data_IF_181661030592
#
_entry.id   IF_181661030592
#
_cell.length_a   1.000
_cell.length_b   1.000
_cell.length_c   1.000
_cell.angle_alpha   90.00
_cell.angle_beta   90.00
_cell.angle_gamma   90.00
#
_symmetry.space_group_name_H-M   'P 1'
#
loop_
_entity.id
_entity.type
_entity.pdbx_description
1 polymer ?
#
# COMPACT_ATOMS: atom_id res chain seq x y z
N UNK A 1 3.70 20.66 -57.61
CA UNK A 1 2.49 19.59 -56.97
C UNK A 1 2.95 18.54 -56.18
N UNK A 2 4.38 18.73 -55.32
CA UNK A 2 3.63 19.01 -54.04
C UNK A 2 2.69 18.23 -53.35
N UNK A 3 2.87 17.68 -52.11
CA UNK A 3 4.45 17.13 -51.42
C UNK A 3 3.06 16.24 -50.22
N UNK A 4 2.82 14.66 -50.65
CA UNK A 4 2.89 14.05 -49.62
C UNK A 4 3.34 12.93 -49.51
N UNK A 5 4.36 13.49 -48.38
CA UNK A 5 5.42 13.57 -47.17
C UNK A 5 5.00 13.85 -45.96
N UNK A 6 3.98 13.33 -45.45
CA UNK A 6 3.42 13.31 -43.85
C UNK A 6 4.36 12.45 -43.10
N UNK A 7 5.61 12.53 -42.94
CA UNK A 7 6.43 11.85 -42.30
C UNK A 7 5.46 11.23 -40.93
N UNK A 8 5.53 9.52 -40.89
CA UNK A 8 5.54 8.97 -40.17
C UNK A 8 6.15 8.89 -39.33
N UNK A 9 6.85 10.20 -38.58
CA UNK A 9 7.87 10.28 -37.94
C UNK A 9 7.59 8.73 -36.65
N UNK A 10 8.53 7.85 -37.27
CA UNK A 10 8.82 6.87 -35.89
C UNK A 10 9.87 7.49 -34.87
N UNK A 11 9.06 7.66 -34.01
CA UNK A 11 9.33 8.53 -32.46
C UNK A 11 10.27 6.89 -32.21
N UNK A 12 11.77 7.22 -32.13
CA UNK A 12 12.57 6.51 -31.63
C UNK A 12 12.17 6.85 -30.11
N UNK A 13 11.94 5.87 -29.24
CA UNK A 13 11.03 5.81 -28.20
C UNK A 13 12.47 5.99 -27.20
N UNK A 14 12.20 7.05 -26.24
CA UNK A 14 12.80 7.60 -25.43
C UNK A 14 13.92 7.01 -24.40
N UNK A 15 14.89 6.62 -24.82
CA UNK A 15 15.87 5.31 -24.10
C UNK A 15 15.72 5.28 -22.18
N UNK A 16 15.91 7.27 -21.91
CA UNK A 16 15.21 7.06 -20.37
C UNK A 16 13.94 6.67 -20.18
N UNK A 17 12.93 6.39 -20.89
CA UNK A 17 11.32 5.69 -20.85
C UNK A 17 11.48 5.00 -20.97
N UNK A 18 12.13 3.96 -21.67
CA UNK A 18 12.39 2.21 -21.77
C UNK A 18 13.79 1.78 -20.73
N UNK A 19 14.33 2.57 -20.08
CA UNK A 19 15.26 2.20 -19.26
C UNK A 19 14.34 1.84 -17.73
N UNK A 20 13.46 3.19 -17.85
CA UNK A 20 12.66 3.35 -16.64
C UNK A 20 11.29 1.88 -16.74
N UNK A 21 10.63 1.63 -17.46
CA UNK A 21 9.80 0.36 -18.05
C UNK A 21 10.67 -0.55 -17.60
N UNK A 22 11.61 -1.18 -17.96
CA UNK A 22 12.26 -1.74 -17.67
C UNK A 22 12.61 -2.75 -16.26
N UNK A 23 13.04 -1.52 -15.67
CA UNK A 23 13.43 -0.92 -14.00
C UNK A 23 11.61 -1.47 -12.98
N UNK A 24 10.77 -0.71 -13.81
CA UNK A 24 9.74 -0.80 -12.99
C UNK A 24 9.18 -2.68 -13.15
N UNK A 25 9.32 -3.20 -14.59
CA UNK A 25 9.15 -4.33 -14.99
C UNK A 25 9.73 -5.70 -13.54
N UNK A 26 11.42 -5.30 -13.69
CA UNK A 26 12.08 -6.07 -13.13
C UNK A 26 11.86 -5.90 -11.47
N UNK A 27 11.86 -4.50 -10.89
CA UNK A 27 10.61 -4.62 -9.40
C UNK A 27 10.03 -4.73 -9.36
N UNK A 28 8.57 -5.43 -9.88
CA UNK A 28 7.71 -6.18 -9.89
C UNK A 28 7.97 -7.55 -9.67
N UNK A 29 9.32 -8.11 -10.95
CA UNK A 29 8.77 -9.54 -10.97
C UNK A 29 10.02 -9.90 -9.56
N UNK A 30 10.42 -8.81 -9.23
CA UNK A 30 11.70 -9.08 -7.81
C UNK A 30 10.34 -9.35 -6.80
N UNK A 31 9.63 -8.52 -6.47
CA UNK A 31 8.53 -8.06 -5.51
C UNK A 31 7.52 -9.34 -5.58
N UNK A 32 7.25 -10.25 -6.74
CA UNK A 32 6.73 -11.10 -6.65
C UNK A 32 7.17 -12.24 -6.88
N UNK A 33 8.52 -12.66 -6.71
CA UNK A 33 9.44 -13.74 -6.16
C UNK A 33 9.60 -13.27 -4.66
N UNK A 34 9.90 -12.58 -3.65
CA UNK A 34 9.69 -11.98 -2.64
C UNK A 34 8.38 -12.54 -1.87
N UNK A 35 7.14 -11.91 -2.75
CA UNK A 35 5.91 -12.40 -2.16
C UNK A 35 5.91 -13.90 -2.25
N UNK A 36 6.30 -14.46 -3.12
CA UNK A 36 5.98 -16.11 -3.69
C UNK A 36 6.91 -17.08 -2.06
N UNK A 37 8.03 -16.49 -1.93
CA UNK A 37 9.11 -16.56 -1.28
C UNK A 37 8.57 -16.70 0.42
N UNK A 38 7.70 -15.34 0.94
CA UNK A 38 7.11 -15.06 2.20
C UNK A 38 6.17 -15.63 2.16
N UNK A 39 5.08 -16.26 0.86
CA UNK A 39 4.13 -17.31 1.13
C UNK A 39 4.58 -18.59 1.37
N UNK A 40 5.43 -18.89 0.98
CA UNK A 40 6.22 -19.68 1.13
C UNK A 40 6.52 -20.59 2.57
N UNK A 41 6.98 -19.49 2.97
CA UNK A 41 7.57 -19.86 4.35
C UNK A 41 6.16 -19.61 5.04
N UNK A 42 5.64 -18.96 5.47
CA UNK A 42 4.20 -18.88 5.95
C UNK A 42 3.51 -20.41 5.77
N UNK A 43 3.48 -20.90 4.68
CA UNK A 43 2.99 -22.49 4.75
C UNK A 43 3.99 -23.60 4.64
N UNK A 44 4.75 -23.52 4.74
CA UNK A 44 5.93 -24.54 5.50
C UNK A 44 6.25 -24.16 6.72
N UNK A 45 5.82 -23.13 7.52
CA UNK A 45 6.58 -22.85 8.61
C UNK A 45 7.68 -22.94 9.14
N UNK A 46 8.69 -22.52 7.85
CA UNK A 46 9.97 -23.00 8.21
C UNK A 46 10.83 -21.60 7.22
N UNK A 47 11.91 -21.46 7.77
CA UNK A 47 12.63 -20.31 7.37
C UNK A 47 13.98 -21.12 6.79
N UNK A 48 14.05 -21.74 5.47
CA UNK A 48 15.20 -22.57 4.76
C UNK A 48 16.25 -21.70 4.56
N UNK A 49 16.89 -20.47 5.04
CA UNK A 49 18.01 -19.59 4.66
C UNK A 49 18.10 -18.82 6.13
N UNK A 50 17.50 -19.35 7.19
CA UNK A 50 18.03 -18.70 8.68
C UNK A 50 17.41 -17.65 9.03
N UNK A 51 18.37 -16.63 9.18
CA UNK A 51 17.70 -15.70 9.56
C UNK A 51 15.96 -15.12 9.18
N UNK A 52 14.93 -14.97 10.01
CA UNK A 52 13.86 -14.68 9.72
C UNK A 52 13.01 -13.45 9.04
N UNK A 53 13.82 -12.67 8.17
CA UNK A 53 13.05 -11.48 8.61
C UNK A 53 13.72 -10.90 6.99
N UNK A 54 14.95 -11.19 6.15
CA UNK A 54 15.07 -10.76 5.02
C UNK A 54 14.28 -10.64 3.62
N UNK A 55 13.32 -12.05 3.69
CA UNK A 55 12.31 -11.88 2.67
C UNK A 55 11.42 -11.08 2.51
N UNK A 56 11.09 -10.86 3.41
CA UNK A 56 9.90 -9.71 3.96
C UNK A 56 10.12 -8.53 4.15
N UNK A 57 11.57 -8.17 4.35
CA UNK A 57 12.27 -6.83 4.52
C UNK A 57 12.18 -6.53 2.96
N UNK A 58 12.64 -7.65 1.76
CA UNK A 58 13.41 -7.09 0.47
C UNK A 58 11.71 -7.18 -0.03
N UNK A 59 10.62 -7.81 0.44
CA UNK A 59 9.14 -7.65 -0.01
C UNK A 59 8.87 -6.24 0.32
N UNK A 60 8.87 -5.80 1.56
CA UNK A 60 8.71 -4.16 1.66
C UNK A 60 8.82 -3.13 0.77
N UNK A 61 10.31 -3.43 0.19
CA UNK A 61 11.30 -2.72 -0.06
C UNK A 61 10.71 -2.43 -1.92
N UNK A 62 11.05 -3.54 -2.51
CA UNK A 62 10.27 -3.61 -3.52
C UNK A 62 8.91 -3.49 -3.91
N UNK A 63 7.89 -3.70 -3.14
CA UNK A 63 6.74 -3.59 -3.28
C UNK A 63 6.59 -1.89 -3.04
N UNK A 64 7.16 -1.35 -2.26
CA UNK A 64 6.96 -0.04 -2.24
C UNK A 64 7.63 0.69 -3.53
N UNK A 65 8.90 0.40 -4.51
CA UNK A 65 9.55 0.63 -5.04
C UNK A 65 8.61 0.37 -6.31
N UNK A 66 7.65 -1.05 -6.68
CA UNK A 66 7.01 -1.00 -7.75
C UNK A 66 5.76 -0.35 -7.76
N UNK A 67 5.18 0.43 -6.07
CA UNK A 67 4.18 1.18 -6.26
C UNK A 67 4.36 2.59 -6.90
N UNK A 68 5.80 3.14 -6.30
CA UNK A 68 5.94 4.40 -7.18
C UNK A 68 6.53 4.23 -8.20
N UNK A 69 7.52 3.04 -9.05
CA UNK A 69 7.40 2.69 -10.31
C UNK A 69 6.14 2.76 -11.32
N UNK A 70 5.03 2.37 -10.97
CA UNK A 70 3.67 2.15 -11.27
C UNK A 70 2.60 3.59 -11.81
N UNK A 71 3.20 4.37 -10.70
CA UNK A 71 2.57 5.49 -10.30
C UNK A 71 3.26 6.82 -11.29
N UNK A 72 4.61 6.36 -11.46
CA UNK A 72 5.14 7.69 -12.50
C UNK A 72 5.27 7.27 -13.66
N UNK A 73 4.57 5.74 -14.01
CA UNK A 73 3.88 5.65 -15.29
C UNK A 73 2.19 6.64 -15.62
N UNK A 74 1.78 7.53 -14.98
CA UNK A 74 0.61 8.26 -14.94
C UNK A 74 0.61 9.46 -14.89
N UNK A 75 2.04 9.70 -13.34
CA UNK A 75 1.98 11.48 -12.82
C UNK A 75 3.59 11.41 -13.14
N UNK A 76 3.92 12.45 -13.14
CA UNK A 76 5.41 13.20 -13.11
C UNK A 76 6.43 12.39 -12.10
N UNK A 77 7.06 11.93 -12.18
CA UNK A 77 8.57 11.07 -11.13
C UNK A 77 8.43 12.08 -10.00
N UNK A 78 8.76 13.33 -10.08
CA UNK A 78 8.68 14.68 -8.96
C UNK A 78 7.63 14.53 -8.46
N UNK A 79 5.90 14.71 -8.69
CA UNK A 79 5.21 14.18 -7.50
C UNK A 79 4.83 13.55 -7.33
N UNK A 80 5.69 11.97 -7.89
CA UNK A 80 5.15 11.03 -7.00
C UNK A 80 6.16 10.43 -6.28
N UNK A 81 7.74 11.08 -6.17
CA UNK A 81 8.69 11.04 -4.95
C UNK A 81 8.24 12.02 -3.98
N UNK A 82 7.53 13.34 -4.19
CA UNK A 82 7.05 14.33 -3.55
C UNK A 82 5.74 13.73 -2.85
N UNK A 83 4.93 12.66 -2.77
CA UNK A 83 3.36 12.29 -2.16
C UNK A 83 4.15 10.98 -1.72
N UNK A 84 5.43 10.01 -1.99
CA UNK A 84 5.85 9.13 -1.52
C UNK A 84 6.62 10.10 -0.08
N UNK A 85 7.14 11.20 0.17
CA UNK A 85 7.87 11.32 1.04
C UNK A 85 7.11 12.23 2.08
N UNK A 86 6.22 12.64 1.39
CA UNK A 86 4.83 12.98 2.39
C UNK A 86 4.77 12.17 3.42
N UNK A 87 4.23 11.15 2.49
CA UNK A 87 3.76 9.77 3.12
C UNK A 87 4.52 8.94 3.98
N UNK A 88 5.55 8.50 3.96
CA UNK A 88 6.69 8.25 4.79
C UNK A 88 7.02 8.87 5.76
N UNK A 89 7.54 10.34 5.60
CA UNK A 89 7.45 11.28 6.67
C UNK A 89 6.05 11.20 7.49
N UNK A 90 4.76 11.53 7.33
CA UNK A 90 3.54 11.35 8.07
C UNK A 90 3.36 10.38 8.67
N UNK A 91 3.07 9.51 8.53
CA UNK A 91 3.40 7.84 8.73
C UNK A 91 4.54 7.97 10.02
N UNK A 92 5.68 8.21 9.18
CA UNK A 92 7.02 7.66 10.04
C UNK A 92 6.73 8.26 11.21
N UNK A 93 6.37 9.86 11.41
CA UNK A 93 6.57 10.90 12.69
C UNK A 93 4.65 10.19 13.44
N UNK A 94 3.65 10.08 12.70
CA UNK A 94 2.85 9.64 13.49
C UNK A 94 2.90 8.44 14.33
N UNK A 95 3.60 6.79 13.66
CA UNK A 95 4.01 5.91 14.81
C UNK A 95 5.24 6.23 15.80
N UNK A 96 6.16 7.17 15.74
CA UNK A 96 7.05 7.61 16.28
C UNK A 96 6.14 7.66 17.98
N UNK A 97 5.32 8.84 17.45
CA UNK A 97 4.77 9.75 18.30
C UNK A 97 3.70 8.65 18.79
N UNK A 98 3.24 7.65 18.35
CA UNK A 98 2.36 6.62 18.77
C UNK A 98 2.75 5.76 19.99
N UNK A 99 4.51 5.47 19.76
CA UNK A 99 5.16 4.52 20.41
C UNK A 99 5.51 5.76 21.62
N UNK A 100 5.63 6.90 21.57
CA UNK A 100 6.17 7.41 22.86
C UNK A 100 5.10 7.66 24.05
N UNK A 101 3.52 7.69 22.94
CA UNK A 101 2.97 8.78 23.73
C UNK A 101 1.43 7.50 23.72
N UNK A 102 1.26 6.51 22.76
CA UNK A 102 0.39 5.80 22.79
C UNK A 102 -1.08 6.30 21.75
N UNK A 103 -0.41 8.07 21.26
CA UNK A 103 -1.67 8.60 20.49
C UNK A 103 -1.08 8.35 18.80
N UNK A 104 -1.62 8.19 18.14
CA UNK A 104 -3.41 7.55 17.64
C UNK A 104 -3.47 6.33 17.69
N UNK A 105 -2.54 5.68 17.90
CA UNK A 105 -2.57 4.35 17.57
C UNK A 105 -3.33 3.06 18.89
N UNK A 106 -3.04 3.92 19.81
CA UNK A 106 -2.91 3.12 21.21
C UNK A 106 -1.62 2.81 21.55
N UNK A 107 -1.38 2.21 22.95
CA UNK A 107 -0.29 1.96 23.35
C UNK A 107 0.15 0.58 22.95
N UNK A 108 1.78 0.65 22.51
CA UNK A 108 2.11 -0.48 22.00
C UNK A 108 4.04 -0.48 21.55
N UNK A 109 4.36 -1.58 21.68
CA UNK A 109 6.03 -1.45 21.43
C UNK A 109 6.49 -2.69 20.29
N UNK A 110 7.21 -1.87 19.79
CA UNK A 110 8.56 -3.31 18.61
C UNK A 110 8.54 -4.06 19.48
N UNK A 111 8.83 -5.39 18.84
CA UNK A 111 9.59 -6.51 19.03
C UNK A 111 11.28 -6.35 18.24
N UNK A 112 11.56 -7.22 18.69
CA UNK A 112 13.05 -8.06 17.82
C UNK A 112 12.44 -8.21 16.44
N UNK A 113 11.31 -8.72 16.26
CA UNK A 113 10.89 -8.88 14.95
C UNK A 113 10.63 -7.85 13.80
N UNK A 114 10.10 -6.83 14.46
CA UNK A 114 10.37 -5.91 13.79
C UNK A 114 11.69 -5.17 12.81
N UNK A 115 12.27 -5.71 13.02
CA UNK A 115 13.83 -5.68 12.62
C UNK A 115 14.68 -4.27 13.42
N UNK A 116 15.55 -3.13 12.65
CA UNK A 116 16.07 -2.66 13.00
C UNK A 116 15.37 -1.11 13.49
N UNK A 117 15.77 -0.55 14.26
CA UNK A 117 14.62 0.64 14.79
C UNK A 117 15.26 2.09 14.36
N UNK A 118 15.14 3.08 13.36
CA UNK A 118 15.70 4.45 13.58
C UNK A 118 15.24 5.37 14.66
N UNK A 119 16.55 5.74 15.65
CA UNK A 119 16.21 6.47 16.70
C UNK A 119 15.82 5.72 17.61
N UNK A 120 16.20 4.24 17.81
CA UNK A 120 15.30 3.29 18.52
C UNK A 120 13.96 3.45 18.83
N UNK A 121 12.93 4.33 18.49
CA UNK A 121 11.88 4.19 18.48
C UNK A 121 10.98 4.22 17.39
N UNK A 122 11.31 4.20 16.02
CA UNK A 122 10.65 3.50 14.59
C UNK A 122 11.35 2.90 14.04
N UNK A 123 10.55 1.36 13.83
CA UNK A 123 11.08 0.30 13.23
C UNK A 123 11.00 0.79 11.55
N UNK A 124 12.10 0.56 11.07
CA UNK A 124 12.82 0.79 9.54
C UNK A 124 11.07 0.16 8.74
N UNK A 125 10.45 -0.70 8.86
CA UNK A 125 9.63 -0.92 7.58
C UNK A 125 8.33 0.24 7.11
N UNK A 126 8.04 1.02 8.58
CA UNK A 126 6.96 1.59 8.64
C UNK A 126 6.74 2.44 7.38
N UNK A 127 7.53 3.31 7.44
CA UNK A 127 7.34 4.36 6.47
C UNK A 127 7.58 3.83 5.10
N UNK A 128 8.02 2.96 4.67
CA UNK A 128 7.99 1.82 3.60
C UNK A 128 6.23 1.59 3.09
N UNK A 129 5.78 0.67 4.74
CA UNK A 129 4.16 0.60 4.87
C UNK A 129 3.76 1.10 4.47
N UNK A 130 3.51 2.84 4.78
CA UNK A 130 2.66 3.60 4.64
C UNK A 130 2.65 4.18 3.40
N UNK A 131 4.12 3.87 2.49
CA UNK A 131 3.93 4.36 1.33
C UNK A 131 2.94 3.20 0.15
N UNK A 132 3.62 2.25 0.44
CA UNK A 132 2.85 0.91 0.04
C UNK A 132 0.84 0.90 0.46
N UNK A 133 0.47 1.19 1.28
CA UNK A 133 -0.60 0.99 2.03
C UNK A 133 -1.72 2.42 1.63
N UNK A 134 -1.31 3.74 1.35
CA UNK A 134 -1.84 4.66 0.63
C UNK A 134 -1.86 5.07 -0.15
N UNK A 135 -0.91 4.79 -1.13
CA UNK A 135 -0.84 4.74 -2.52
C UNK A 135 -1.39 4.00 -3.28
N UNK A 136 -1.40 2.61 -2.89
CA UNK A 136 -2.29 1.28 -3.28
C UNK A 136 -3.41 1.42 -3.23
N UNK A 137 -4.34 2.30 -2.11
CA UNK A 137 -5.54 2.06 -1.47
C UNK A 137 -6.11 3.33 -2.26
N UNK A 138 -5.45 4.57 -2.30
CA UNK A 138 -5.66 5.41 -3.52
C UNK A 138 -5.77 4.87 -4.68
N UNK A 139 -4.87 4.65 -5.06
CA UNK A 139 -4.86 3.32 -6.70
C UNK A 139 -6.46 2.86 -6.90
N UNK A 140 -6.44 1.78 -5.86
CA UNK A 140 -7.87 1.16 -5.95
C UNK A 140 -9.11 1.74 -5.95
N UNK A 141 -9.17 2.91 -5.28
CA UNK A 141 -10.61 4.04 -4.99
C UNK A 141 -10.12 4.97 -6.20
N UNK A 142 -9.51 4.80 -7.23
CA UNK A 142 -9.39 5.98 -8.31
C UNK A 142 -10.16 4.63 -9.07
N UNK A 143 -9.99 2.99 -9.13
CA UNK A 143 -10.43 2.28 -10.10
C UNK A 143 -11.84 1.94 -9.70
N UNK A 144 -12.05 1.96 -8.49
CA UNK A 144 -13.67 1.60 -8.10
C UNK A 144 -14.01 3.18 -8.53
N UNK A 145 -14.02 4.37 -8.49
CA UNK A 145 -14.75 5.34 -8.25
C UNK A 145 -14.62 5.86 -9.72
N UNK A 146 -13.99 5.50 -11.05
CA UNK A 146 -13.65 5.78 -12.32
C UNK A 146 -15.13 6.18 -12.55
N UNK A 147 -16.58 5.78 -12.70
CA UNK A 147 -17.59 5.99 -13.27
C UNK A 147 -17.66 7.56 -13.02
N UNK A 148 -17.32 7.93 -11.77
CA UNK A 148 -17.95 9.02 -11.18
C UNK A 148 -17.36 10.10 -11.47
N UNK A 149 -16.09 10.02 -12.31
CA UNK A 149 -14.73 10.83 -12.33
C UNK A 149 -15.28 12.32 -12.78
N UNK A 150 -16.86 12.60 -13.14
CA UNK A 150 -17.50 13.88 -13.60
C UNK A 150 -18.04 14.84 -12.55
N UNK A 151 -18.20 14.02 -11.00
CA UNK A 151 -18.87 14.69 -9.92
C UNK A 151 -17.86 15.48 -9.33
N UNK A 152 -18.70 17.10 -9.04
CA UNK A 152 -17.81 17.91 -8.29
C UNK A 152 -16.80 17.50 -7.30
N UNK A 153 -17.37 16.68 -6.27
CA UNK A 153 -16.33 16.77 -5.19
C UNK A 153 -15.56 15.13 -5.58
N UNK A 154 -15.52 14.69 -6.38
CA UNK A 154 -14.57 13.30 -6.82
C UNK A 154 -13.55 12.97 -6.02
N UNK A 155 -12.87 14.20 -5.80
CA UNK A 155 -11.07 14.09 -4.94
C UNK A 155 -11.96 13.67 -3.61
N UNK A 156 -12.99 14.30 -2.81
CA UNK A 156 -13.49 14.41 -1.52
C UNK A 156 -13.57 12.27 -1.32
N UNK A 157 -14.63 12.00 -2.37
CA UNK A 157 -14.91 10.26 -2.69
C UNK A 157 -13.46 9.80 -2.75
N UNK A 158 -12.35 9.94 -3.35
CA UNK A 158 -11.45 9.07 -3.33
C UNK A 158 -10.84 9.27 -2.40
N UNK A 159 -10.92 10.38 -1.84
CA UNK A 159 -9.83 10.49 -0.03
C UNK A 159 -10.91 9.06 0.79
N UNK A 160 -11.89 9.80 0.72
CA UNK A 160 -13.05 8.89 1.92
C UNK A 160 -13.06 7.09 1.43
N UNK A 161 -13.26 6.49 0.62
CA UNK A 161 -12.96 5.43 0.05
C UNK A 161 -11.63 5.13 -0.07
N UNK A 162 -10.18 5.25 -0.06
CA UNK A 162 -9.32 5.22 0.44
C UNK A 162 -8.83 5.47 1.42
N UNK A 163 -9.50 6.32 2.46
CA UNK A 163 -9.06 5.90 3.77
C UNK A 163 -9.70 4.90 4.18
N UNK A 164 -11.20 4.55 3.70
CA UNK A 164 -12.12 3.20 4.54
C UNK A 164 -11.53 1.98 3.77
N UNK A 165 -10.71 1.80 3.51
CA UNK A 165 -9.67 0.98 2.38
C UNK A 165 -8.15 0.45 3.19
N UNK A 166 -7.72 1.89 3.80
CA UNK A 166 -6.51 1.80 4.42
C UNK A 166 -6.92 1.70 5.70
N UNK A 167 -8.11 2.03 6.63
CA UNK A 167 -8.46 1.32 7.47
C UNK A 167 -8.84 -0.69 7.71
N UNK A 168 -9.42 -1.14 6.23
CA UNK A 168 -9.57 -2.40 6.39
C UNK A 168 -8.05 -3.42 6.28
N UNK A 169 -7.43 -2.61 5.59
CA UNK A 169 -5.93 -3.03 5.31
C UNK A 169 -4.97 -3.19 6.51
N UNK A 170 -5.48 -2.01 7.82
CA UNK A 170 -4.69 -2.24 9.21
C UNK A 170 -5.46 -3.16 9.59
N UNK A 171 -6.84 -3.55 9.53
CA UNK A 171 -7.64 -4.54 10.43
C UNK A 171 -6.58 -6.14 9.87
N UNK A 172 -6.88 -6.00 8.62
CA UNK A 172 -6.08 -7.45 8.21
C UNK A 172 -4.73 -7.56 8.23
N UNK A 173 -3.40 -6.27 8.72
CA UNK A 173 -2.25 -6.50 9.06
C UNK A 173 -2.28 -6.82 9.90
N UNK A 174 -3.28 -6.28 11.20
CA UNK A 174 -2.58 -6.26 12.96
C UNK A 174 -2.78 -7.79 13.03
N UNK A 175 -3.82 -8.89 12.67
CA UNK A 175 -3.07 -10.22 13.20
C UNK A 175 -1.98 -11.10 12.75
N UNK A 176 -1.47 -10.50 11.21
CA UNK A 176 -0.74 -11.09 10.87
C UNK A 176 0.51 -10.46 10.99
N UNK A 177 1.04 -9.29 12.03
CA UNK A 177 2.07 -8.57 12.21
C UNK A 177 2.08 -8.56 13.75
N UNK A 178 1.16 -8.98 15.01
CA UNK A 178 0.72 -9.40 16.43
C UNK A 178 0.97 -10.28 16.57
N UNK A 179 -0.15 -11.25 15.78
CA UNK A 179 0.30 -12.60 16.13
C UNK A 179 0.58 -14.23 15.54
N UNK A 180 0.82 -13.45 14.16
CA UNK A 180 1.66 -14.33 13.21
C UNK A 180 2.95 -14.35 13.52
N UNK A 181 3.74 -13.05 13.04
CA UNK A 181 5.02 -12.74 13.08
C UNK A 181 5.58 -11.93 14.63
N UNK A 182 4.60 -11.44 15.41
CA UNK A 182 5.25 -10.99 16.61
C UNK A 182 5.63 -9.36 16.31
N UNK A 183 5.67 -8.78 15.23
CA UNK A 183 6.46 -7.51 15.38
C UNK A 183 6.20 -6.63 16.23
N UNK A 184 4.99 -6.23 16.63
CA UNK A 184 5.01 -5.45 17.54
C UNK A 184 3.72 -6.27 19.29
N UNK A 185 3.81 -5.79 20.23
CA UNK A 185 2.85 -6.23 20.90
C UNK A 185 2.09 -5.04 21.12
N UNK A 186 0.51 -4.99 21.45
CA UNK A 186 0.11 -4.06 22.13
C UNK A 186 -0.49 -3.96 23.66
N UNK A 187 -0.37 -2.90 24.28
CA UNK A 187 0.22 -2.77 25.66
C UNK A 187 -1.41 -2.65 26.02
N UNK A 188 -1.45 -2.68 27.49
CA UNK A 188 -3.02 -2.64 28.26
C UNK A 188 -3.47 -0.86 28.08
N UNK A 189 -4.77 -0.75 27.65
CA UNK A 189 -5.27 0.47 27.35
C UNK A 189 -6.66 0.41 27.75
N UNK A 190 -7.15 1.24 28.35
CA UNK A 190 -8.57 1.83 28.86
C UNK A 190 -9.75 1.54 28.41
N UNK A 191 -9.39 1.44 26.56
CA UNK A 191 -9.99 1.49 25.75
C UNK A 191 -10.73 -0.26 25.55
N UNK A 192 -12.23 -0.39 25.33
CA UNK A 192 -12.72 -1.41 25.84
C UNK A 192 -12.45 -2.24 24.36
N UNK A 193 -12.67 -1.82 23.39
CA UNK A 193 -13.09 -3.03 22.05
C UNK A 193 -11.68 -3.19 21.68
N UNK A 194 -11.88 -4.51 21.15
CA UNK A 194 -10.32 -5.12 20.68
C UNK A 194 -10.75 -5.74 19.58
N UNK A 195 -9.35 -5.87 18.24
CA UNK A 195 -9.77 -6.98 17.29
C UNK A 195 -8.50 -7.94 17.17
N UNK A 196 -8.55 -9.33 17.35
CA UNK A 196 -7.35 -10.11 17.74
C UNK A 196 -6.60 -8.91 18.57
N UNK A 197 -6.68 -8.49 19.66
CA UNK A 197 -5.91 -7.93 20.39
C UNK A 197 -5.40 -6.91 20.32
N UNK A 198 -5.46 -5.80 19.81
CA UNK A 198 -5.38 -4.62 18.53
C UNK A 198 -6.15 -4.06 19.11
N UNK A 199 -6.27 -2.67 19.76
CA UNK A 199 -7.48 -1.57 20.33
C UNK A 199 -8.28 -1.01 19.13
N UNK A 200 -9.37 -0.87 19.00
CA UNK A 200 -9.77 -0.51 17.60
C UNK A 200 -9.67 0.99 17.85
N UNK A 201 -9.42 1.63 18.24
CA UNK A 201 -8.59 2.84 18.77
C UNK A 201 -7.15 3.12 17.56
N UNK A 202 -6.45 2.21 17.75
CA UNK A 202 -5.69 1.76 16.32
C UNK A 202 -6.21 2.45 14.60
N UNK A 203 -7.00 1.74 14.31
CA UNK A 203 -7.58 1.75 12.99
C UNK A 203 -8.22 3.51 12.87
N UNK A 204 -8.99 3.88 13.83
CA UNK A 204 -8.93 5.06 13.97
C UNK A 204 -7.98 6.04 14.14
N UNK A 205 -7.02 5.33 14.59
CA UNK A 205 -5.88 6.20 14.22
C UNK A 205 -5.21 6.63 12.94
N UNK A 206 -5.27 4.92 11.93
CA UNK A 206 -5.18 4.97 10.71
C UNK A 206 -5.62 5.67 10.29
N UNK A 207 -7.18 5.83 10.23
CA UNK A 207 -8.00 6.40 9.78
C UNK A 207 -7.66 8.36 9.39
N UNK A 208 -7.07 8.66 10.64
CA UNK A 208 -6.77 9.74 11.08
C UNK A 208 -5.72 10.24 10.25
N UNK A 209 -4.96 9.19 10.11
CA UNK A 209 -3.50 9.79 9.75
C UNK A 209 -3.74 9.57 8.16
N UNK A 210 -4.38 8.82 7.54
CA UNK A 210 -4.60 8.72 6.27
C UNK A 210 -5.04 9.47 6.01
N UNK A 211 -6.35 10.10 6.42
CA UNK A 211 -7.17 11.42 5.74
C UNK A 211 -6.35 12.83 5.60
N UNK A 212 -5.28 13.05 7.21
CA UNK A 212 -4.62 13.72 7.22
C UNK A 212 -3.38 14.16 5.73
N UNK A 213 -2.81 12.65 5.65
CA UNK A 213 -1.78 12.50 4.70
C UNK A 213 -2.37 12.95 3.28
N UNK A 214 -3.40 12.18 2.99
CA UNK A 214 -4.35 12.58 1.62
C UNK A 214 -4.61 13.95 1.57
N UNK A 215 -5.10 14.42 2.33
CA UNK A 215 -5.26 15.92 2.47
C UNK A 215 -4.42 17.01 1.79
N UNK A 216 -2.51 16.51 2.61
CA UNK A 216 -1.41 17.11 1.69
C UNK A 216 -0.94 16.51 0.61
N UNK A 217 -1.00 15.06 0.25
CA UNK A 217 -0.62 14.51 -0.70
C UNK A 217 -1.64 14.40 -2.03
N UNK A 218 -2.50 15.17 -1.90
CA UNK A 218 -3.71 15.33 -2.83
C UNK A 218 -2.85 16.36 -3.90
N UNK A 219 -2.65 17.55 -3.88
CA UNK A 219 -2.15 18.85 -4.60
C UNK A 219 -1.37 17.80 -5.56
N UNK A 220 -0.03 17.11 -5.11
CA UNK A 220 0.74 16.51 -5.92
C UNK A 220 0.58 15.39 -7.10
N UNK A 221 -0.81 14.75 -6.41
CA UNK A 221 -1.60 13.38 -7.26
C UNK A 221 -2.11 13.87 -8.15
N UNK A 222 -2.97 14.89 -7.98
CA UNK A 222 -3.51 15.33 -9.43
C UNK A 222 -2.71 15.53 -10.53
N UNK A 223 -3.06 14.95 -11.65
CA UNK A 223 -2.57 14.69 -12.83
C UNK A 223 -3.20 16.08 -13.74
N UNK A 224 -2.89 17.40 -13.83
CA UNK A 224 -3.30 18.67 -14.40
C UNK A 224 -3.56 18.09 -15.67
N UNK A 225 -2.50 17.02 -16.56
CA UNK A 225 -2.26 16.84 -17.77
C UNK A 225 -3.08 15.38 -18.29
N UNK A 226 -3.73 15.06 -17.39
CA UNK A 226 -4.84 13.66 -17.50
C UNK A 226 -6.09 14.40 -17.92
N UNK A 227 -6.45 15.36 -17.78
CA UNK A 227 -7.86 16.12 -18.03
C UNK A 227 -8.35 16.03 -20.13
N UNK A 228 -7.38 15.59 -20.52
CA UNK A 228 -7.02 15.61 -22.09
C UNK A 228 -6.59 14.23 -22.34
N UNK A 229 -6.40 13.62 -21.94
CA UNK A 229 -5.49 12.08 -22.02
C UNK A 229 -6.51 10.81 -21.16
N UNK A 230 -7.32 9.92 -22.27
CA UNK A 230 -8.17 8.75 -21.88
C UNK A 230 -6.33 7.75 -21.96
N UNK A 231 -6.13 7.63 -20.46
CA UNK A 231 -5.50 6.58 -20.06
C UNK A 231 -6.13 5.25 -19.67
N UNK A 232 -5.64 4.16 -20.14
CA UNK A 232 -5.76 2.87 -19.69
C UNK A 232 -6.26 2.79 -18.42
N UNK A 233 -6.90 1.92 -17.16
CA UNK A 233 -6.90 1.62 -16.44
C UNK A 233 -5.56 1.17 -16.08
N UNK A 234 -5.19 1.55 -14.28
CA UNK A 234 -3.85 0.95 -13.96
C UNK A 234 -4.59 -0.16 -12.78
N UNK A 235 -4.45 -1.36 -12.93
CA UNK A 235 -4.43 -2.19 -11.90
C UNK A 235 -3.36 -3.04 -11.25
N UNK A 236 -2.19 -2.47 -11.32
CA UNK A 236 -1.00 -2.93 -10.72
C UNK A 236 -0.94 -2.70 -9.26
N UNK A 237 -1.96 -1.26 -8.75
CA UNK A 237 -2.34 -1.04 -7.46
C UNK A 237 -3.32 -2.22 -6.54
N UNK A 238 -4.27 -2.70 -7.16
CA UNK A 238 -4.66 -3.51 -6.82
C UNK A 238 -4.30 -4.96 -6.84
N UNK A 239 -3.59 -5.34 -8.11
CA UNK A 239 -2.27 -6.14 -7.79
C UNK A 239 -1.63 -6.41 -6.41
N UNK A 240 -1.01 -5.21 -6.46
CA UNK A 240 -0.21 -5.34 -5.00
C UNK A 240 -1.33 -5.30 -3.57
N UNK A 241 -2.80 -5.18 -3.50
CA UNK A 241 -3.27 -5.13 -2.68
C UNK A 241 -3.68 -6.22 -2.62
N UNK A 242 -4.54 -6.68 -3.35
CA UNK A 242 -4.90 -8.46 -3.36
C UNK A 242 -3.67 -9.05 -2.69
N UNK A 243 -2.70 -9.35 -3.50
CA UNK A 243 -1.29 -10.23 -3.38
C UNK A 243 -1.05 -9.71 -1.78
N UNK A 244 -0.88 -8.68 -0.98
CA UNK A 244 -0.67 -8.43 0.10
C UNK A 244 -2.28 -8.85 0.97
N UNK A 245 -3.42 -8.83 0.96
CA UNK A 245 -4.25 -9.62 1.58
C UNK A 245 -4.28 -11.01 1.49
N UNK A 246 -4.06 -11.30 0.60
CA UNK A 246 -3.58 -13.21 0.23
C UNK A 246 -2.85 -13.46 1.27
N UNK A 247 -1.84 -12.99 1.18
CA UNK A 247 -0.50 -13.40 2.33
C UNK A 247 -0.83 -13.21 3.90
N UNK A 248 -1.64 -11.38 4.26
CA UNK A 248 -2.21 -12.10 5.40
C UNK A 248 -3.12 -12.75 5.72
N UNK A 249 -4.13 -13.26 5.01
CA UNK A 249 -5.24 -14.36 4.62
C UNK A 249 -4.31 -15.53 5.13
N UNK A 250 -3.58 -15.61 4.19
CA UNK A 250 -2.81 -17.21 4.15
C UNK A 250 -2.20 -17.27 5.49
N UNK A 251 -1.15 -16.11 6.08
CA UNK A 251 -0.89 -16.28 7.31
C UNK A 251 -2.21 -16.68 8.56
N UNK A 252 -3.22 -16.04 8.32
CA UNK A 252 -4.53 -16.19 9.62
C UNK A 252 -4.55 -17.38 9.14
N UNK A 253 -5.19 -17.98 8.30
CA UNK A 253 -5.47 -19.23 7.73
C UNK A 253 -4.52 -20.52 8.57
N UNK A 254 -3.31 -20.12 8.40
CA UNK A 254 -2.27 -21.49 9.18
C UNK A 254 -2.09 -21.01 10.42
N UNK A 255 -2.52 -19.78 11.20
CA UNK A 255 -2.69 -19.28 12.71
C UNK A 255 -4.34 -20.20 13.35
N UNK A 256 -4.93 -20.26 12.03
CA UNK A 256 -6.36 -20.70 12.85
C UNK A 256 -6.86 -19.12 12.97
N UNK A 257 -6.45 -18.20 12.53
CA UNK A 257 -7.63 -16.76 12.94
C UNK A 257 -8.59 -16.41 11.69
N UNK A 258 -9.70 -17.83 12.10
CA UNK A 258 -10.71 -17.83 10.67
C UNK A 258 -11.33 -16.21 11.03
N UNK A 259 -11.54 -15.30 11.97
CA UNK A 259 -12.15 -13.60 11.69
C UNK A 259 -11.04 -13.02 10.44
N UNK A 260 -9.98 -12.86 11.32
CA UNK A 260 -8.63 -12.11 10.18
C UNK A 260 -9.20 -12.46 8.92
N UNK A 261 -9.00 -14.15 8.79
CA UNK A 261 -9.27 -14.93 7.09
C UNK A 261 -10.05 -14.32 6.43
N UNK A 262 -11.74 -14.24 6.77
CA UNK A 262 -12.65 -13.68 6.26
C UNK A 262 -13.18 -12.77 6.10
N UNK A 263 -12.07 -11.49 7.11
CA UNK A 263 -11.55 -10.18 7.02
C UNK A 263 -11.14 -9.89 5.39
N UNK A 264 -10.08 -10.48 4.90
CA UNK A 264 -8.74 -10.36 4.03
C UNK A 264 -9.84 -11.20 3.06
N UNK A 265 -10.43 -12.15 3.20
CA UNK A 265 -11.16 -12.41 1.92
C UNK A 265 -12.23 -11.65 1.21
N UNK A 266 -12.82 -10.88 2.06
CA UNK A 266 -13.91 -10.28 2.32
C UNK A 266 -13.74 -8.66 1.28
N UNK A 267 -12.29 -8.57 1.78
CA UNK A 267 -11.82 -7.25 1.50
C UNK A 267 -11.24 -7.15 0.07
N UNK A 268 -10.25 -8.23 -0.13
CA UNK A 268 -9.86 -8.88 -1.72
C UNK A 268 -10.80 -8.74 -2.61
N UNK A 269 -12.10 -9.67 -2.04
CA UNK A 269 -13.42 -10.11 -3.07
C UNK A 269 -14.08 -8.70 -3.48
N UNK A 270 -14.10 -7.56 -2.47
CA UNK A 270 -15.07 -6.53 -2.23
C UNK A 270 -13.97 -5.52 -3.17
N UNK A 271 -12.63 -5.09 -3.17
CA UNK A 271 -12.11 -4.63 -3.64
C UNK A 271 -11.78 -4.79 -5.08
N UNK A 272 -12.08 -6.21 -5.03
CA UNK A 272 -11.61 -6.32 -6.48
C UNK A 272 -12.74 -6.10 -7.55
N UNK A 273 -13.88 -6.90 -7.12
CA UNK A 273 -15.71 -6.62 -7.93
C UNK A 273 -15.77 -5.05 -8.17
N UNK A 274 -15.62 -4.00 -7.32
CA UNK A 274 -16.08 -2.89 -7.67
C UNK A 274 -14.56 -2.14 -8.30
N UNK A 275 -13.67 -2.47 -8.39
CA UNK A 275 -12.31 -2.39 -9.01
C UNK A 275 -12.74 -2.51 -10.58
N UNK A 276 -12.58 -4.17 -10.90
CA UNK A 276 -13.28 -4.62 -12.16
C UNK A 276 -14.49 -3.61 -12.70
N UNK A 277 -15.71 -3.91 -12.02
CA UNK A 277 -16.74 -2.92 -12.38
C UNK A 277 -16.96 -1.23 -12.71
N UNK A 278 -16.22 -0.62 -11.66
CA UNK A 278 -15.57 0.87 -12.03
C UNK A 278 -14.71 1.14 -13.66
N UNK A 279 -13.53 0.01 -13.31
CA UNK A 279 -12.65 -0.29 -14.71
C UNK A 279 -13.19 -0.42 -16.30
N UNK A 280 -14.78 -0.94 -16.29
CA UNK A 280 -14.96 -1.02 -17.34
C UNK A 280 -16.18 -0.12 -17.97
N UNK A 281 -16.53 1.15 -17.43
CA UNK A 281 -16.93 2.22 -17.77
C UNK A 281 -15.50 2.98 -18.30
#
# INVERSE_FOLDING_TARGET
MSSDLTSKRNSVPNPSATLFDWFARTASVVALLCFIAVLTQTLLRSTPFGKSGWPTALLIITAALTTLCSMSRQLAGQNVLLAATIVAVAGGIAHAIGVITGIPFGPFAYSSGAGPMFFDTLAWPIPALWIIVLLNARGVARLILKPWRKIKNYGLFVIGVAAVLVVLFDLALEPFATRCNGYWVWLPTKFPWTWNGMPLINSLGWALVSILTFAFTTPSLINKQSRSRKLPPDFHPLIVWVLLLALFGTSSAVNQLWSSLALCIGTALASTLFALRGARW
#
